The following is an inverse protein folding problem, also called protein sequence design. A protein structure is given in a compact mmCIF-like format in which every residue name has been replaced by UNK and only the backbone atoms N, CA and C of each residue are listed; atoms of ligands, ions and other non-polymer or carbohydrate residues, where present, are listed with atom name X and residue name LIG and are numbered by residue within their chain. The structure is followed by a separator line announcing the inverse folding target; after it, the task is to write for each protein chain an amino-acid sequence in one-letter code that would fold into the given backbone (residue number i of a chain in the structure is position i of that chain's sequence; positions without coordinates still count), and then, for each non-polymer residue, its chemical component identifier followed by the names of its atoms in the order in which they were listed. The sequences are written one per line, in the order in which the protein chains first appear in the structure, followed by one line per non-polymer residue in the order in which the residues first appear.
data_IF_024643142897
#
_entry.id   IF_024643142897
#
_cell.length_a   1.000
_cell.length_b   1.000
_cell.length_c   1.000
_cell.angle_alpha   90.00
_cell.angle_beta   90.00
_cell.angle_gamma   90.00
#
_symmetry.space_group_name_H-M   'P 1'
#
loop_
_entity.id
_entity.type
_entity.pdbx_description
1 polymer ?
#
# COMPACT_ATOMS: atom_id res chain seq x y z
N UNK A 1 9.35 -22.34 -11.27
CA UNK A 1 10.01 -21.04 -10.71
C UNK A 1 8.45 -19.84 -10.42
N UNK A 2 7.61 -20.44 -11.06
CA UNK A 2 6.66 -19.04 -10.30
C UNK A 2 5.96 -18.51 -8.89
N UNK A 3 6.05 -19.49 -7.93
CA UNK A 3 5.53 -19.48 -6.80
C UNK A 3 6.55 -18.76 -5.70
N UNK A 4 7.81 -18.19 -5.86
CA UNK A 4 8.64 -17.62 -4.72
C UNK A 4 8.51 -16.21 -4.98
N UNK A 5 8.42 -15.53 -6.38
CA UNK A 5 8.05 -14.04 -6.72
C UNK A 5 6.82 -13.54 -6.15
N UNK A 6 5.64 -14.72 -6.11
CA UNK A 6 4.46 -14.33 -5.78
C UNK A 6 4.62 -13.84 -4.34
N UNK A 7 5.10 -14.94 -3.18
CA UNK A 7 5.10 -15.02 -2.43
C UNK A 7 5.91 -13.20 -1.82
N UNK A 8 6.78 -13.42 -2.44
CA UNK A 8 8.02 -11.98 -2.55
C UNK A 8 6.93 -10.62 -2.66
N UNK A 9 6.03 -10.46 -3.21
CA UNK A 9 5.56 -9.40 -3.57
C UNK A 9 4.11 -9.23 -2.64
N UNK A 10 3.82 -10.23 -2.15
CA UNK A 10 3.18 -10.02 -1.12
C UNK A 10 3.29 -9.61 0.32
N UNK A 11 4.91 -10.03 0.50
CA UNK A 11 5.26 -9.67 1.70
C UNK A 11 6.08 -8.22 1.49
N UNK A 12 6.37 -7.64 -0.05
CA UNK A 12 6.58 -6.18 -0.25
C UNK A 12 5.73 -5.21 0.17
N UNK A 13 4.25 -5.64 -0.24
CA UNK A 13 3.04 -4.66 -0.02
C UNK A 13 2.79 -4.75 1.49
N UNK A 14 2.73 -5.87 1.89
CA UNK A 14 2.84 -5.84 4.00
C UNK A 14 3.84 -4.73 4.02
N UNK A 15 5.12 -4.86 3.68
CA UNK A 15 6.26 -3.61 4.26
C UNK A 15 6.14 -2.56 3.95
N UNK A 16 5.24 -2.03 2.29
CA UNK A 16 5.10 -0.82 2.30
C UNK A 16 4.03 -0.16 3.33
N UNK A 17 2.95 -1.41 3.63
CA UNK A 17 2.16 -0.84 4.66
C UNK A 17 2.16 -0.33 6.48
N UNK A 18 3.43 -1.65 6.95
CA UNK A 18 3.64 -1.49 8.01
C UNK A 18 4.95 -0.57 8.17
N UNK A 19 5.47 -0.17 7.38
CA UNK A 19 6.18 1.30 7.26
C UNK A 19 6.08 2.81 6.21
N UNK A 20 4.54 3.14 6.20
CA UNK A 20 4.12 3.53 5.49
C UNK A 20 4.52 5.30 6.64
N UNK A 21 5.02 6.44 6.13
CA UNK A 21 4.80 7.36 6.77
C UNK A 21 3.46 8.66 6.00
N UNK A 22 3.46 9.21 6.63
CA UNK A 22 2.50 11.10 6.15
C UNK A 22 3.38 11.25 4.91
N UNK A 23 4.96 11.24 4.75
CA UNK A 23 5.82 11.74 3.73
C UNK A 23 6.28 10.83 2.40
N UNK A 24 5.79 9.27 3.10
CA UNK A 24 6.54 8.17 2.22
C UNK A 24 4.50 7.63 1.26
N UNK A 25 3.78 8.15 2.07
CA UNK A 25 2.25 7.49 1.48
C UNK A 25 2.07 7.15 -0.10
N UNK A 26 2.54 8.31 -0.28
CA UNK A 26 2.29 8.42 -1.96
C UNK A 26 2.86 7.16 -2.70
N UNK A 27 3.86 7.46 -2.27
CA UNK A 27 5.00 6.61 -3.31
C UNK A 27 4.74 5.26 -2.68
N UNK A 28 4.02 4.75 -1.45
CA UNK A 28 4.76 3.66 -1.16
C UNK A 28 2.76 3.15 -1.93
N UNK A 29 1.58 3.65 -2.42
CA UNK A 29 0.92 3.42 -2.77
C UNK A 29 0.77 2.71 -4.14
N UNK A 30 1.65 3.97 -5.02
CA UNK A 30 2.09 3.33 -6.40
C UNK A 30 3.18 2.53 -6.49
N UNK A 31 3.64 2.19 -5.40
CA UNK A 31 5.01 1.11 -5.65
C UNK A 31 3.95 -0.38 -5.21
N UNK A 32 2.88 -0.07 -4.82
CA UNK A 32 2.30 -1.15 -3.74
C UNK A 32 1.63 -1.57 -5.55
N UNK A 33 0.82 -0.33 -5.98
CA UNK A 33 -0.27 -0.73 -7.30
C UNK A 33 1.01 -1.60 -8.29
N UNK A 34 2.38 -1.59 -8.92
CA UNK A 34 2.74 -1.74 -9.61
C UNK A 34 3.16 -3.54 -9.16
N UNK A 35 3.37 -3.62 -7.77
CA UNK A 35 4.06 -4.99 -7.43
C UNK A 35 2.14 -6.02 -7.36
N UNK A 36 1.20 -5.27 -6.79
CA UNK A 36 0.02 -5.87 -6.95
C UNK A 36 -0.56 -6.27 -8.59
N UNK A 37 0.00 -5.07 -9.25
CA UNK A 37 -0.57 -6.01 -11.07
C UNK A 37 0.64 -7.50 -11.42
N UNK A 38 1.73 -7.09 -10.96
CA UNK A 38 2.63 -8.54 -10.73
C UNK A 38 2.27 -9.63 -9.86
N UNK A 39 1.69 -9.88 -9.51
CA UNK A 39 0.18 -11.41 -8.73
C UNK A 39 -0.09 -11.75 -9.67
N UNK A 40 0.25 -12.97 -9.69
CA UNK A 40 -0.07 -14.00 -11.17
C UNK A 40 -1.14 -14.90 -10.63
N UNK A 41 -1.75 -14.80 -9.26
CA UNK A 41 -2.81 -15.49 -8.94
C UNK A 41 -3.95 -14.95 -8.19
N UNK A 42 -4.80 -15.62 -7.98
CA UNK A 42 -6.06 -14.78 -7.01
C UNK A 42 -5.66 -14.69 -5.80
N UNK A 43 -5.90 -15.61 -5.20
CA UNK A 43 -5.16 -16.24 -3.62
C UNK A 43 -4.63 -14.94 -2.92
N UNK A 44 -3.01 -14.56 -4.19
CA UNK A 44 -2.20 -13.61 -4.06
C UNK A 44 -2.37 -12.54 -4.16
N UNK A 45 -3.67 -12.09 -4.98
CA UNK A 45 -4.23 -10.98 -5.09
C UNK A 45 -5.24 -10.51 -4.21
N UNK A 46 -6.29 -11.70 -3.35
CA UNK A 46 -6.90 -11.53 -2.11
C UNK A 46 -6.07 -11.17 -0.76
N UNK A 47 -4.92 -11.73 -0.98
CA UNK A 47 -3.74 -11.49 0.66
C UNK A 47 -3.64 -10.01 0.67
N UNK A 48 -3.09 -9.84 -1.23
CA UNK A 48 -2.44 -8.29 -1.27
C UNK A 48 -3.40 -7.21 -0.93
N UNK A 49 -4.88 -7.29 -1.43
CA UNK A 49 -5.67 -6.69 -1.11
C UNK A 49 -5.93 -5.83 0.85
N UNK A 50 -6.35 -6.65 1.56
CA UNK A 50 -6.09 -6.13 2.77
C UNK A 50 -5.03 -5.04 3.01
N UNK A 51 -4.05 -5.82 2.62
CA UNK A 51 -2.52 -4.15 2.23
C UNK A 51 -2.87 -3.22 1.56
N UNK A 52 -3.32 -3.34 0.40
CA UNK A 52 -3.95 -2.05 -0.01
C UNK A 52 -4.89 -1.79 0.28
N UNK A 53 -6.00 -2.15 1.15
CA UNK A 53 -7.40 -1.21 1.89
C UNK A 53 -6.22 -0.15 3.05
N UNK A 54 -5.71 -0.75 3.82
CA UNK A 54 -5.05 -0.28 4.79
C UNK A 54 -3.65 0.82 4.13
N UNK A 55 -3.17 0.57 3.58
CA UNK A 55 -2.94 1.82 2.77
C UNK A 55 -3.75 3.43 1.81
N UNK A 56 -4.54 2.79 1.63
CA UNK A 56 -5.74 3.32 1.34
C UNK A 56 -6.24 4.23 2.24
N UNK A 57 -6.28 3.65 3.46
CA UNK A 57 -6.82 4.42 4.63
C UNK A 57 -5.80 5.51 5.42
N UNK A 58 -4.58 4.76 5.33
CA UNK A 58 -3.46 5.43 6.04
C UNK A 58 -3.48 7.27 4.93
N UNK A 59 -3.67 6.84 3.39
CA UNK A 59 -3.56 8.14 2.56
C UNK A 59 -4.70 9.16 2.78
N UNK A 60 -5.81 8.77 3.13
CA UNK A 60 -6.93 9.36 3.15
C UNK A 60 -6.79 10.03 4.25
N UNK A 61 -6.60 9.44 5.56
CA UNK A 61 -6.50 10.10 7.16
C UNK A 61 -5.31 10.86 6.91
N UNK A 62 -4.36 10.85 6.62
CA UNK A 62 -2.92 11.61 6.18
C UNK A 62 -3.43 13.26 5.91
N UNK A 63 -3.97 12.60 4.36
CA UNK A 63 -4.45 13.89 3.07
C UNK A 63 -5.44 15.15 4.13
N UNK A 64 -6.18 14.09 4.79
CA UNK A 64 -7.70 15.43 5.39
C UNK A 64 -6.94 15.65 6.63
N UNK A 65 -5.65 15.10 7.36
CA UNK A 65 -5.20 16.00 8.76
C UNK A 65 -4.02 17.11 8.06
N UNK A 66 -3.58 17.21 6.73
CA UNK A 66 -2.95 17.63 6.72
C UNK A 66 -3.69 19.00 5.97
N UNK A 67 -5.15 18.73 5.39
CA UNK A 67 -5.73 19.77 5.30
C UNK A 67 -6.83 20.82 6.20
N UNK A 68 -7.06 19.93 7.27
CA UNK A 68 -7.41 20.45 8.24
C UNK A 68 -6.37 21.29 8.82
N UNK A 69 -5.39 20.52 9.01
CA UNK A 69 -4.16 21.86 9.71
C UNK A 69 -4.17 22.82 8.83
N UNK A 70 -3.88 23.16 7.68
CA UNK A 70 -4.40 24.61 6.80
C UNK A 70 -5.49 24.86 6.61
N UNK A 71 -6.27 24.77 7.34
CA UNK A 71 -7.26 25.65 7.39
C UNK A 71 -7.33 26.14 8.91
N UNK A 72 -7.02 25.94 9.88
CA UNK A 72 -6.73 26.75 10.92
C UNK A 72 -5.43 27.35 11.14
N UNK A 73 -4.74 27.53 9.82
CA UNK A 73 -3.41 28.17 9.49
C UNK A 73 -3.78 29.44 9.17
#
# INVERSE_FOLDING_TARGET
MAPTVTRNNVRQIRKLYLEATPRTIQSNVNKAVELLKSLPTESARQKAAVYMDGLSQLRTEWTLAKKRRAKHR
#
